data_IF_893450694305
#
_entry.id   IF_893450694305
#
_cell.length_a   1.000
_cell.length_b   1.000
_cell.length_c   1.000
_cell.angle_alpha   90.00
_cell.angle_beta   90.00
_cell.angle_gamma   90.00
#
_symmetry.space_group_name_H-M   'P 1'
#
loop_
_entity.id
_entity.type
_entity.pdbx_description
1 polymer ?
#
# COMPACT_ATOMS: atom_id res chain seq x y z
N UNK A 1 1.60 14.55 -36.47
CA UNK A 1 0.38 15.72 -36.43
C UNK A 1 0.72 16.59 -37.62
N UNK A 2 2.41 16.64 -37.53
CA UNK A 2 2.23 17.58 -39.49
C UNK A 2 1.83 17.01 -40.75
N UNK A 3 2.10 15.67 -40.69
CA UNK A 3 2.21 14.52 -41.60
C UNK A 3 0.60 14.28 -41.74
N UNK A 4 -0.24 14.10 -41.08
CA UNK A 4 -1.90 14.66 -41.00
C UNK A 4 -2.43 16.33 -41.32
N UNK A 5 -1.72 16.93 -41.27
CA UNK A 5 -2.26 18.34 -41.72
C UNK A 5 -2.92 19.26 -40.71
N UNK A 6 -2.64 18.44 -39.57
CA UNK A 6 -3.41 18.78 -38.24
C UNK A 6 -2.74 19.67 -37.38
N UNK A 7 -1.39 19.89 -37.71
CA UNK A 7 -0.43 20.96 -36.82
C UNK A 7 -0.68 22.76 -37.58
N UNK A 8 -1.03 23.20 -36.68
CA UNK A 8 -2.19 24.88 -36.75
C UNK A 8 -1.75 25.71 -35.30
N UNK A 9 -2.42 26.37 -35.87
CA UNK A 9 -2.79 27.71 -34.32
C UNK A 9 -3.46 27.53 -33.43
N UNK A 10 -5.08 26.46 -33.95
CA UNK A 10 -5.75 26.19 -33.09
C UNK A 10 -5.25 24.84 -32.03
N UNK A 11 -4.53 24.17 -32.50
CA UNK A 11 -3.70 23.28 -31.70
C UNK A 11 -2.57 23.76 -30.54
N UNK A 12 -3.48 23.58 -29.34
CA UNK A 12 -2.14 23.59 -27.79
C UNK A 12 -1.82 22.19 -27.91
N UNK A 13 -0.38 22.06 -28.04
CA UNK A 13 0.09 20.91 -27.64
C UNK A 13 0.96 21.12 -26.34
N UNK A 14 0.68 20.70 -25.09
CA UNK A 14 1.32 20.39 -23.78
C UNK A 14 1.70 19.28 -23.36
N UNK A 15 2.88 19.23 -22.90
CA UNK A 15 3.25 17.88 -22.44
C UNK A 15 3.42 17.46 -21.51
N UNK A 16 2.63 16.41 -20.85
CA UNK A 16 1.78 16.30 -19.65
C UNK A 16 2.97 15.23 -19.41
N UNK A 17 3.67 15.26 -18.33
CA UNK A 17 4.69 14.22 -17.62
C UNK A 17 3.57 13.44 -16.81
N UNK A 18 3.29 12.26 -16.92
CA UNK A 18 2.30 10.80 -16.01
C UNK A 18 3.61 10.64 -15.02
N UNK A 19 4.20 10.87 -13.92
CA UNK A 19 4.87 10.45 -13.13
C UNK A 19 4.70 9.74 -12.47
N UNK A 20 5.36 8.91 -11.23
CA UNK A 20 5.38 7.64 -10.47
C UNK A 20 3.78 7.67 -9.47
N UNK A 21 3.12 6.53 -9.94
CA UNK A 21 2.28 6.42 -9.17
C UNK A 21 2.63 5.70 -7.65
N UNK A 22 2.30 6.37 -6.61
CA UNK A 22 2.76 6.03 -5.51
C UNK A 22 1.30 5.00 -5.18
N UNK A 23 1.82 3.62 -4.94
CA UNK A 23 0.64 2.73 -4.88
C UNK A 23 0.91 1.94 -3.28
N UNK A 24 1.90 2.27 -2.43
CA UNK A 24 1.95 2.43 -1.24
C UNK A 24 3.17 3.25 -0.79
N UNK A 25 3.19 3.32 0.74
CA UNK A 25 4.36 4.07 1.41
C UNK A 25 5.56 3.93 1.06
N UNK A 26 5.44 2.80 0.72
CA UNK A 26 7.18 2.29 0.59
C UNK A 26 7.44 1.48 -1.03
N UNK A 27 6.50 1.90 -2.13
CA UNK A 27 5.97 1.08 -3.62
C UNK A 27 5.50 2.66 -4.34
N UNK A 28 6.04 2.36 -5.40
CA UNK A 28 5.87 3.21 -6.46
C UNK A 28 6.59 2.77 -7.85
N UNK A 29 5.06 2.91 -8.84
CA UNK A 29 4.79 2.13 -9.91
C UNK A 29 4.77 3.81 -10.94
N UNK A 30 5.97 3.10 -12.80
CA UNK A 30 5.19 4.11 -12.87
C UNK A 30 3.92 3.33 -14.45
N UNK A 31 3.69 2.31 -13.67
CA UNK A 31 1.90 1.36 -14.33
C UNK A 31 2.34 1.21 -15.62
N UNK A 32 3.21 0.96 -15.90
CA UNK A 32 3.19 0.62 -17.33
C UNK A 32 3.57 -0.98 -17.96
N UNK A 33 2.48 -1.17 -18.50
CA UNK A 33 2.58 -3.27 -18.70
C UNK A 33 3.31 -3.63 -19.71
N UNK A 34 3.06 -2.82 -20.84
CA UNK A 34 3.95 -3.24 -21.98
C UNK A 34 4.93 -3.32 -21.77
N UNK A 35 5.87 -2.53 -21.10
CA UNK A 35 7.54 -2.39 -20.98
C UNK A 35 7.90 -3.78 -21.18
N UNK A 36 7.50 -4.89 -20.42
CA UNK A 36 8.19 -6.04 -20.29
C UNK A 36 7.71 -6.65 -21.99
N UNK A 37 7.08 -6.43 -22.54
CA UNK A 37 6.96 -7.03 -24.06
C UNK A 37 8.01 -5.99 -24.88
N UNK A 38 7.42 -4.84 -24.98
CA UNK A 38 8.13 -3.87 -25.85
C UNK A 38 9.47 -3.80 -25.63
N UNK A 39 10.40 -3.99 -24.50
CA UNK A 39 11.58 -4.13 -24.23
C UNK A 39 12.16 -5.57 -24.74
N UNK A 40 11.86 -6.87 -24.06
CA UNK A 40 12.05 -8.09 -24.11
C UNK A 40 11.81 -8.86 -25.52
N UNK A 41 10.47 -8.44 -25.87
CA UNK A 41 10.22 -9.12 -27.39
C UNK A 41 10.78 -8.19 -28.90
N UNK A 42 10.33 -6.77 -28.79
CA UNK A 42 10.08 -6.03 -29.68
C UNK A 42 11.80 -5.41 -29.68
N UNK A 43 12.63 -5.09 -28.86
CA UNK A 43 13.94 -4.59 -28.65
C UNK A 43 13.71 -2.78 -28.16
N UNK A 44 12.39 -2.25 -27.99
CA UNK A 44 12.41 -1.18 -27.97
C UNK A 44 12.68 -0.77 -26.42
N UNK A 45 13.64 0.58 -26.80
CA UNK A 45 14.58 1.03 -25.43
C UNK A 45 13.73 2.07 -24.57
N UNK A 46 12.88 2.62 -25.64
CA UNK A 46 12.12 3.91 -25.26
C UNK A 46 11.67 3.73 -23.81
N UNK A 47 10.81 2.93 -23.25
CA UNK A 47 10.42 2.49 -21.94
C UNK A 47 11.46 2.56 -21.02
N UNK A 48 12.08 2.11 -20.64
CA UNK A 48 13.52 1.74 -20.16
C UNK A 48 14.22 3.01 -20.05
N UNK A 49 14.62 3.63 -20.93
CA UNK A 49 15.05 4.97 -20.67
C UNK A 49 14.47 6.16 -20.27
N UNK A 50 13.01 5.77 -20.78
CA UNK A 50 12.14 7.31 -20.11
C UNK A 50 12.23 6.65 -18.63
N UNK A 51 11.95 5.68 -18.52
CA UNK A 51 11.64 5.51 -17.10
C UNK A 51 13.18 5.72 -16.29
N UNK A 52 14.34 5.83 -16.66
CA UNK A 52 15.14 6.39 -16.48
C UNK A 52 15.42 7.87 -16.21
N UNK A 53 14.68 8.74 -17.00
CA UNK A 53 14.88 9.87 -16.91
C UNK A 53 13.12 10.02 -15.83
N UNK A 54 12.72 9.43 -15.50
CA UNK A 54 11.66 9.93 -14.45
C UNK A 54 11.89 10.33 -13.12
N UNK A 55 13.16 8.72 -13.24
CA UNK A 55 13.60 8.67 -11.94
C UNK A 55 14.51 9.89 -11.46
N UNK A 56 15.49 10.69 -12.27
CA UNK A 56 16.49 11.49 -12.57
C UNK A 56 15.00 12.47 -11.42
N UNK A 57 13.73 12.96 -11.56
CA UNK A 57 12.93 13.73 -11.21
C UNK A 57 12.43 13.43 -9.39
N UNK A 58 12.36 12.13 -9.23
CA UNK A 58 12.31 11.35 -7.92
C UNK A 58 13.87 11.77 -7.35
N UNK A 59 14.19 11.30 -7.81
CA UNK A 59 15.69 11.94 -7.09
C UNK A 59 16.11 13.07 -6.81
N UNK A 60 15.57 14.20 -7.15
CA UNK A 60 15.26 15.59 -6.75
C UNK A 60 14.63 15.97 -5.91
N UNK A 61 13.44 15.18 -5.55
CA UNK A 61 12.42 15.18 -4.43
C UNK A 61 12.88 14.81 -3.09
N UNK A 62 13.19 13.30 -3.49
CA UNK A 62 13.75 12.14 -2.47
C UNK A 62 14.47 12.62 -1.53
N UNK A 63 15.82 13.32 -2.21
CA UNK A 63 17.06 13.37 -1.94
C UNK A 63 17.26 14.19 -0.56
N UNK A 64 17.56 14.09 0.41
CA UNK A 64 18.09 15.31 1.45
C UNK A 64 18.39 16.26 0.99
N UNK A 65 17.95 17.67 1.79
CA UNK A 65 18.39 19.07 1.29
C UNK A 65 20.43 19.06 1.70
N UNK A 66 20.75 19.44 0.23
CA UNK A 66 22.37 19.41 0.10
C UNK A 66 22.63 18.43 -0.70
N UNK A 67 21.91 17.25 -0.89
CA UNK A 67 22.46 16.13 -1.51
C UNK A 67 21.35 16.50 -2.97
N UNK A 68 22.63 16.12 -4.36
CA UNK A 68 22.18 15.83 -5.76
C UNK A 68 22.01 14.80 -5.89
N UNK A 69 20.93 14.74 -6.94
CA UNK A 69 21.22 13.39 -8.10
C UNK A 69 22.62 12.89 -8.26
N UNK A 70 23.43 13.41 -8.37
CA UNK A 70 24.75 12.95 -8.94
C UNK A 70 25.42 12.53 -7.80
N UNK A 71 25.22 12.74 -6.34
CA UNK A 71 25.85 11.88 -5.24
C UNK A 71 25.34 10.34 -4.93
N UNK A 72 24.24 9.95 -5.93
CA UNK A 72 23.88 8.91 -5.64
C UNK A 72 24.87 7.63 -6.26
N UNK A 73 25.18 6.62 -5.65
CA UNK A 73 25.88 5.51 -5.47
C UNK A 73 24.97 4.30 -6.82
N UNK A 74 24.98 4.51 -8.26
CA UNK A 74 24.25 3.84 -9.23
C UNK A 74 24.68 2.24 -9.47
N UNK A 75 24.20 1.40 -9.33
CA UNK A 75 24.42 0.23 -9.48
C UNK A 75 23.00 -0.48 -10.40
N UNK A 76 23.51 -1.14 -11.94
CA UNK A 76 22.87 -1.30 -12.77
C UNK A 76 23.06 -2.88 -13.38
N UNK A 77 21.98 -3.78 -13.11
CA UNK A 77 22.49 -5.29 -13.24
C UNK A 77 21.34 -5.46 -14.48
N UNK A 78 21.54 -6.20 -15.44
CA UNK A 78 21.14 -6.32 -17.31
C UNK A 78 20.67 -5.19 -17.73
N UNK A 79 20.03 -5.74 -19.09
CA UNK A 79 19.90 -4.88 -19.98
C UNK A 79 19.45 -3.91 -20.08
N UNK A 80 17.71 -4.05 -18.90
CA UNK A 80 16.96 -3.07 -19.61
C UNK A 80 17.15 -2.22 -18.28
N UNK A 81 17.98 -2.28 -17.11
CA UNK A 81 18.43 -1.69 -16.09
C UNK A 81 19.49 -0.56 -16.36
N UNK A 82 20.45 -0.99 -17.49
CA UNK A 82 21.60 -0.36 -18.41
C UNK A 82 21.14 1.14 -19.23
N UNK A 83 19.98 0.47 -19.62
CA UNK A 83 19.02 1.64 -20.64
C UNK A 83 18.57 2.85 -19.91
N UNK A 84 17.80 2.24 -18.51
CA UNK A 84 17.41 3.09 -17.73
C UNK A 84 18.91 3.75 -17.14
N UNK A 85 19.67 3.18 -16.94
CA UNK A 85 20.82 4.10 -16.26
C UNK A 85 21.41 5.26 -16.82
N UNK A 86 21.16 5.19 -18.25
CA UNK A 86 21.79 5.84 -19.97
C UNK A 86 20.81 6.91 -19.54
N UNK A 87 19.10 6.91 -19.00
CA UNK A 87 18.22 7.75 -19.18
C UNK A 87 18.50 8.16 -17.91
N UNK A 88 18.62 7.90 -16.97
CA UNK A 88 18.79 8.51 -15.83
C UNK A 88 20.30 9.81 -15.75
N UNK A 89 21.26 9.03 -16.34
CA UNK A 89 22.70 9.67 -16.04
C UNK A 89 22.46 10.95 -17.63
N UNK A 90 21.13 10.70 -18.45
CA UNK A 90 21.03 11.91 -19.36
C UNK A 90 20.06 13.40 -18.54
N UNK A 91 18.99 12.92 -17.68
CA UNK A 91 18.39 13.38 -17.00
C UNK A 91 19.28 14.36 -16.07
N UNK A 92 19.90 13.48 -15.31
CA UNK A 92 20.88 14.26 -14.67
C UNK A 92 21.77 15.38 -15.07
N UNK A 93 21.89 14.97 -16.24
CA UNK A 93 23.11 16.24 -17.13
C UNK A 93 21.96 17.27 -17.38
N UNK A 94 20.87 17.33 -17.90
CA UNK A 94 19.54 18.04 -18.01
C UNK A 94 19.12 19.01 -16.44
N UNK A 95 19.72 17.99 -15.76
CA UNK A 95 19.31 19.20 -14.48
C UNK A 95 20.40 19.82 -13.78
N UNK A 96 21.59 19.37 -14.17
CA UNK A 96 22.34 20.56 -13.60
C UNK A 96 23.07 21.37 -14.69
N UNK A 97 22.32 21.46 -15.97
CA UNK A 97 22.66 22.66 -17.24
C UNK A 97 21.35 23.89 -16.79
N UNK A 98 20.25 23.33 -16.21
CA UNK A 98 18.98 24.66 -15.72
C UNK A 98 19.50 24.84 -14.70
N UNK A 99 20.06 24.42 -13.59
CA UNK A 99 20.32 24.85 -12.03
C UNK A 99 21.81 24.94 -11.70
N UNK A 100 22.36 26.05 -12.70
CA UNK A 100 24.01 26.27 -12.33
C UNK A 100 24.00 26.72 -11.69
N UNK A 101 25.39 25.98 -10.48
CA UNK A 101 25.26 26.25 -9.11
C UNK A 101 25.02 28.03 -8.48
N UNK A 102 24.37 28.03 -8.03
CA UNK A 102 23.89 29.02 -7.28
C UNK A 102 24.38 28.83 -5.97
N UNK A 103 25.75 29.35 -5.71
CA UNK A 103 26.47 28.88 -4.37
C UNK A 103 28.23 28.46 -4.41
N UNK A 104 29.12 29.44 -4.75
CA UNK A 104 30.31 29.70 -4.69
C UNK A 104 30.05 30.84 -4.53
N UNK A 105 30.88 31.30 -3.29
CA UNK A 105 31.04 32.81 -2.42
C UNK A 105 32.28 32.79 -2.25
N UNK A 106 32.92 33.51 -2.98
CA UNK A 106 34.75 33.84 -3.30
C UNK A 106 35.43 32.92 -1.62
N UNK A 107 36.35 32.41 -2.01
CA UNK A 107 36.93 32.58 -0.86
C UNK A 107 38.07 33.84 0.09
N UNK A 108 37.15 34.11 0.54
CA UNK A 108 37.63 35.43 1.47
C UNK A 108 38.30 34.87 2.63
N UNK A 109 39.63 34.99 3.24
CA UNK A 109 40.60 34.39 3.75
C UNK A 109 40.19 35.19 5.31
N UNK A 110 39.50 34.13 6.32
CA UNK A 110 40.54 33.71 7.56
C UNK A 110 39.62 32.93 8.86
N UNK A 111 40.33 32.16 9.15
CA UNK A 111 39.79 31.37 10.61
C UNK A 111 38.53 30.85 10.82
N UNK A 112 38.95 29.67 11.52
CA UNK A 112 38.44 28.36 12.34
C UNK A 112 37.63 27.47 12.39
N UNK A 113 37.54 26.46 13.07
CA UNK A 113 36.95 25.79 13.34
C UNK A 113 36.26 24.36 12.34
N UNK A 114 37.21 23.06 12.93
CA UNK A 114 37.08 22.29 12.73
C UNK A 114 35.71 21.71 12.89
N UNK A 115 34.91 21.57 11.74
CA UNK A 115 33.32 20.94 11.99
C UNK A 115 33.58 19.33 11.69
N UNK A 116 33.44 18.94 12.67
CA UNK A 116 33.31 17.63 12.32
C UNK A 116 32.47 16.91 11.46
N UNK A 117 33.27 16.67 10.11
CA UNK A 117 32.53 16.26 8.68
C UNK A 117 31.70 14.88 9.17
N UNK A 118 30.76 14.93 9.39
CA UNK A 118 29.66 13.93 9.23
C UNK A 118 30.08 12.97 8.03
N UNK A 119 30.29 11.93 7.83
CA UNK A 119 30.58 11.30 6.72
C UNK A 119 29.49 11.28 5.65
N UNK A 120 29.77 11.49 4.69
CA UNK A 120 28.56 11.63 3.40
C UNK A 120 28.57 10.43 2.81
N UNK A 121 27.15 10.06 3.26
CA UNK A 121 27.10 8.82 3.05
C UNK A 121 26.08 8.95 1.58
N UNK A 122 26.98 8.54 0.15
CA UNK A 122 26.16 8.46 -0.74
C UNK A 122 24.68 7.76 -0.58
N UNK A 123 23.45 8.24 -1.47
CA UNK A 123 22.62 6.76 -1.59
C UNK A 123 23.12 6.06 -2.18
N UNK A 124 22.62 4.74 -1.45
CA UNK A 124 22.33 3.40 -3.08
C UNK A 124 21.79 3.48 -3.73
N UNK A 125 21.52 3.15 -5.15
CA UNK A 125 20.43 2.88 -5.75
C UNK A 125 20.62 1.50 -6.69
N UNK A 126 19.94 0.59 -6.57
CA UNK A 126 20.12 -0.43 -7.19
C UNK A 126 18.98 -0.64 -8.13
N UNK A 127 19.51 -1.24 -9.94
CA UNK A 127 18.37 -1.11 -10.66
C UNK A 127 18.51 -2.48 -11.27
N UNK A 128 17.80 -3.33 -11.41
CA UNK A 128 17.19 -4.32 -11.93
C UNK A 128 16.68 -5.25 -13.30
N UNK A 129 17.49 -5.80 -13.75
CA UNK A 129 16.35 -6.24 -15.25
C UNK A 129 15.74 -7.16 -14.65
N UNK A 130 14.35 -7.13 -15.63
CA UNK A 130 13.63 -8.60 -14.98
C UNK A 130 14.13 -10.04 -15.34
N UNK A 131 15.25 -9.73 -16.53
CA UNK A 131 16.09 -10.91 -17.31
C UNK A 131 17.01 -11.16 -16.56
N UNK A 132 17.32 -10.82 -15.41
CA UNK A 132 18.20 -11.78 -14.21
C UNK A 132 17.17 -12.78 -13.17
N UNK A 133 15.94 -12.64 -13.81
CA UNK A 133 15.60 -14.05 -12.44
C UNK A 133 13.99 -13.87 -13.69
N UNK A 134 13.94 -15.36 -13.85
CA UNK A 134 12.11 -15.15 -14.65
C UNK A 134 11.54 -15.96 -13.99
N UNK A 135 12.27 -16.67 -13.04
CA UNK A 135 11.62 -17.74 -12.45
C UNK A 135 10.57 -17.57 -11.38
N UNK A 136 11.40 -16.54 -10.00
CA UNK A 136 10.04 -16.09 -9.17
C UNK A 136 8.93 -15.32 -9.84
N UNK A 137 8.57 -14.73 -10.80
CA UNK A 137 7.66 -14.22 -11.12
C UNK A 137 6.21 -15.25 -11.69
N UNK A 138 6.94 -16.40 -12.06
CA UNK A 138 6.68 -17.75 -12.05
C UNK A 138 5.93 -18.66 -10.76
N UNK A 139 6.22 -18.57 -9.94
CA UNK A 139 6.32 -18.96 -8.76
C UNK A 139 4.62 -18.24 -8.07
N UNK A 140 4.13 -19.41 -7.67
CA UNK A 140 2.76 -19.08 -6.35
C UNK A 140 3.96 -18.29 -5.37
N UNK A 141 3.18 -17.30 -4.88
CA UNK A 141 3.78 -16.49 -3.76
C UNK A 141 2.98 -17.52 -2.57
N UNK A 142 3.93 -17.17 -1.41
CA UNK A 142 3.55 -17.26 -0.05
C UNK A 142 3.13 -16.26 0.81
N UNK A 143 3.35 -15.36 0.48
CA UNK A 143 3.02 -13.86 1.50
C UNK A 143 1.69 -13.33 1.37
N UNK A 144 1.34 -12.72 2.10
CA UNK A 144 -0.10 -12.64 2.28
C UNK A 144 -0.50 -11.60 0.79
N UNK A 145 -0.06 -10.26 0.80
CA UNK A 145 -0.31 -9.57 0.15
C UNK A 145 0.01 -9.87 -2.05
N UNK A 146 1.10 -11.03 -1.80
CA UNK A 146 1.54 -11.43 -3.04
C UNK A 146 -0.17 -12.52 -3.17
N UNK A 147 -0.21 -12.96 -2.37
CA UNK A 147 -1.59 -13.71 -2.40
C UNK A 147 -2.29 -13.22 -2.89
N UNK A 148 -3.07 -12.15 -2.30
CA UNK A 148 -4.50 -11.51 -2.13
C UNK A 148 -4.05 -11.54 -4.34
N UNK A 149 -2.88 -10.13 -4.04
CA UNK A 149 -2.75 -10.37 -5.79
C UNK A 149 -2.73 -11.65 -6.79
N UNK A 150 -2.62 -12.28 -6.60
CA UNK A 150 -2.58 -13.65 -7.04
C UNK A 150 -4.04 -14.26 -7.63
N UNK A 151 -4.91 -14.37 -6.42
CA UNK A 151 -6.28 -14.98 -6.10
C UNK A 151 -7.57 -13.93 -6.11
N UNK A 152 -7.47 -12.44 -6.22
CA UNK A 152 -8.21 -10.95 -6.56
C UNK A 152 -7.83 -10.25 -7.40
N UNK A 153 -6.73 -10.27 -7.65
CA UNK A 153 -6.19 -8.81 -8.44
C UNK A 153 -5.66 -7.88 -7.50
N UNK A 154 -4.93 -7.28 -7.77
CA UNK A 154 -4.10 -5.56 -7.41
C UNK A 154 -4.06 -4.55 -8.66
N UNK A 155 -5.22 -4.42 -8.78
CA UNK A 155 -4.92 -2.99 -10.15
C UNK A 155 -4.58 -1.34 -9.14
N UNK A 156 -3.62 -0.74 -9.51
CA UNK A 156 -3.13 0.48 -8.85
C UNK A 156 -3.56 0.22 -7.32
N UNK A 157 -3.29 -0.50 -6.70
CA UNK A 157 -3.13 -0.95 -5.37
C UNK A 157 -4.97 -0.84 -4.73
N UNK A 158 -5.76 -1.13 -5.54
CA UNK A 158 -6.99 -1.09 -5.61
C UNK A 158 -7.70 -2.58 -5.70
N UNK A 159 -8.02 -3.37 -4.60
CA UNK A 159 -8.63 -4.44 -4.66
C UNK A 159 -10.87 -4.30 -4.77
N UNK A 160 -11.00 -5.11 -5.52
CA UNK A 160 -12.34 -5.21 -5.74
C UNK A 160 -12.70 -6.57 -5.13
N UNK A 161 -13.17 -6.30 -4.32
CA UNK A 161 -13.69 -7.24 -2.99
C UNK A 161 -14.94 -8.16 -3.32
N UNK A 162 -15.49 -9.09 -3.69
CA UNK A 162 -16.24 -10.32 -4.09
C UNK A 162 -16.92 -10.64 -2.88
N UNK A 163 -18.54 -10.42 -3.18
CA UNK A 163 -19.70 -10.34 -1.92
C UNK A 163 -19.80 -9.27 -1.32
N UNK A 164 -19.37 -8.09 -1.69
CA UNK A 164 -19.78 -7.40 -0.46
C UNK A 164 -21.16 -6.33 -1.46
N UNK A 165 -22.01 -6.09 -0.27
CA UNK A 165 -23.33 -5.36 -0.58
C UNK A 165 -23.19 -3.93 -0.01
N UNK A 166 -24.20 -3.74 -0.61
CA UNK A 166 -24.93 -2.38 -0.32
C UNK A 166 -25.33 -1.67 0.89
N UNK A 167 -24.23 -0.91 1.75
CA UNK A 167 -24.42 -0.78 2.99
C UNK A 167 -23.43 -1.48 3.71
N UNK A 168 -22.64 -2.49 3.90
CA UNK A 168 -21.60 -3.03 4.21
C UNK A 168 -20.52 -1.76 4.91
N UNK A 169 -19.94 -2.42 5.96
CA UNK A 169 -18.82 -1.45 6.43
C UNK A 169 -17.60 -1.14 5.60
N UNK A 170 -17.57 -2.52 4.32
CA UNK A 170 -16.03 -2.18 3.96
C UNK A 170 -16.82 -2.08 2.56
N UNK A 171 -16.43 -1.13 1.34
CA UNK A 171 -16.81 -0.80 0.37
C UNK A 171 -16.41 -1.95 -0.57
N UNK A 172 -16.91 -2.57 -1.38
CA UNK A 172 -16.75 -3.24 -2.69
C UNK A 172 -15.28 -2.77 -3.60
N UNK A 173 -14.76 -1.60 -3.39
CA UNK A 173 -13.87 -1.27 -4.30
C UNK A 173 -12.93 -0.58 -3.28
N UNK A 174 -11.49 -1.47 -2.79
CA UNK A 174 -10.78 -1.13 -2.20
C UNK A 174 -9.59 -0.84 -2.28
N UNK A 175 -8.91 0.53 -1.84
CA UNK A 175 -7.39 0.79 -1.55
C UNK A 175 -7.12 -0.02 -0.91
N UNK A 176 -5.84 -0.99 -1.03
CA UNK A 176 -5.04 -1.56 -0.57
C UNK A 176 -3.30 -1.23 -0.44
N UNK A 177 -3.51 0.14 0.63
CA UNK A 177 -2.55 0.09 0.90
C UNK A 177 -2.24 0.56 2.22
N UNK A 178 -1.16 0.50 2.93
CA UNK A 178 -0.41 1.06 4.53
C UNK A 178 -1.31 3.03 4.79
N UNK A 179 -1.43 3.56 3.60
CA UNK A 179 -1.67 4.47 4.32
C UNK A 179 -3.61 4.57 4.42
N UNK A 180 -4.24 3.64 3.65
CA UNK A 180 -5.61 3.43 3.76
C UNK A 180 -6.01 2.53 5.12
N UNK A 181 -5.03 1.51 5.08
CA UNK A 181 -5.84 0.57 6.18
C UNK A 181 -4.26 0.23 6.85
N UNK A 182 -4.08 0.78 8.15
CA UNK A 182 -3.35 0.94 9.22
C UNK A 182 -2.39 0.45 9.27
N UNK A 183 -3.01 -1.54 9.66
CA UNK A 183 -2.56 -2.44 10.34
C UNK A 183 -1.78 -3.13 8.97
N UNK A 184 -2.40 -2.84 7.78
CA UNK A 184 -1.95 -3.95 6.58
C UNK A 184 -0.05 -4.09 6.53
N UNK A 185 0.59 -2.85 7.24
CA UNK A 185 1.71 -3.10 6.75
C UNK A 185 2.46 -3.69 7.90
N UNK A 186 2.35 -4.22 8.79
CA UNK A 186 2.40 -5.47 9.38
C UNK A 186 1.74 -6.84 9.32
N UNK A 187 1.52 -7.21 8.30
CA UNK A 187 0.67 -8.72 7.59
C UNK A 187 0.97 -9.05 6.31
N UNK A 188 1.28 -7.50 5.44
CA UNK A 188 1.24 -7.33 4.35
C UNK A 188 2.46 -8.60 3.76
N UNK A 189 3.50 -8.90 4.12
CA UNK A 189 4.58 -9.52 3.79
C UNK A 189 4.74 -10.88 4.82
N UNK A 190 3.81 -10.86 5.76
CA UNK A 190 4.06 -12.33 6.58
C UNK A 190 3.40 -13.68 5.25
N UNK A 191 3.91 -14.96 5.89
CA UNK A 191 3.54 -15.81 5.39
C UNK A 191 2.40 -16.07 5.52
N UNK A 192 1.58 -16.77 4.95
CA UNK A 192 0.16 -17.25 4.57
C UNK A 192 -0.54 -17.54 5.72
N UNK A 193 0.58 -18.43 6.81
CA UNK A 193 0.34 -19.67 7.80
C UNK A 193 -0.03 -19.25 9.04
N UNK A 194 0.88 -17.76 9.13
CA UNK A 194 0.76 -16.97 10.11
C UNK A 194 -0.43 -16.28 10.37
N UNK A 195 -0.31 -15.48 9.34
CA UNK A 195 -1.71 -14.46 9.11
C UNK A 195 -3.26 -14.50 9.93
N UNK A 196 -3.94 -15.73 9.89
CA UNK A 196 -4.67 -16.01 10.51
C UNK A 196 -4.67 -15.61 12.36
N UNK A 197 -3.86 -16.81 12.68
CA UNK A 197 -3.14 -16.51 14.29
C UNK A 197 -3.29 -14.87 14.40
N UNK A 198 -2.47 -13.69 13.70
CA UNK A 198 -2.06 -12.66 13.83
C UNK A 198 -3.67 -11.62 13.84
N UNK A 199 -4.92 -11.81 12.77
CA UNK A 199 -6.08 -11.35 12.89
C UNK A 199 -6.63 -12.00 13.87
N UNK A 200 -6.95 -12.98 14.41
CA UNK A 200 -7.21 -13.70 15.96
C UNK A 200 -6.77 -12.54 16.68
N UNK A 201 -5.36 -12.20 16.81
CA UNK A 201 -5.21 -11.31 18.00
C UNK A 201 -5.23 -9.75 18.13
N UNK A 202 -5.47 -9.63 16.83
CA UNK A 202 -6.02 -8.62 16.34
C UNK A 202 -7.40 -8.46 16.67
N UNK A 203 -8.45 -9.10 16.42
CA UNK A 203 -9.78 -9.41 16.92
C UNK A 203 -9.97 -9.12 18.43
N UNK A 204 -9.01 -9.94 19.19
CA UNK A 204 -9.05 -10.20 20.85
C UNK A 204 -8.36 -8.49 21.59
N UNK A 205 -7.58 -7.83 20.80
CA UNK A 205 -7.12 -6.66 21.10
C UNK A 205 -8.67 -5.71 20.96
N UNK A 206 -9.20 -5.77 20.04
CA UNK A 206 -10.23 -4.91 19.30
C UNK A 206 -11.66 -4.97 20.18
N UNK A 207 -12.27 -6.77 20.46
CA UNK A 207 -12.94 -6.75 21.62
C UNK A 207 -12.56 -6.08 23.36
N UNK A 208 -11.61 -6.49 23.42
CA UNK A 208 -10.66 -5.98 25.02
C UNK A 208 -11.17 -4.06 25.00
N UNK A 209 -10.57 -3.61 23.41
CA UNK A 209 -10.80 -2.31 23.94
C UNK A 209 -12.29 -1.60 23.79
N UNK A 210 -13.15 -2.74 23.24
CA UNK A 210 -14.44 -2.30 23.06
C UNK A 210 -15.72 -1.99 24.57
N UNK A 211 -14.95 -3.48 25.30
CA UNK A 211 -15.35 -3.95 26.21
C UNK A 211 -14.69 -2.94 27.05
N UNK A 212 -13.77 -2.23 27.08
CA UNK A 212 -13.24 -1.10 28.13
C UNK A 212 -14.25 0.22 28.10
N UNK A 213 -14.44 0.75 26.30
CA UNK A 213 -15.73 1.63 26.20
C UNK A 213 -16.74 1.77 26.76
N UNK A 214 -17.53 0.17 26.85
CA UNK A 214 -18.60 -0.34 26.97
C UNK A 214 -18.46 0.14 28.44
N UNK A 215 -17.81 -0.57 29.41
CA UNK A 215 -17.53 0.21 30.85
C UNK A 215 -17.40 1.32 30.86
N UNK A 216 -17.07 2.33 30.41
CA UNK A 216 -17.12 3.70 30.53
C UNK A 216 -18.45 4.16 30.58
N UNK A 217 -19.06 3.70 29.16
CA UNK A 217 -20.64 4.21 28.89
C UNK A 217 -21.86 3.56 29.79
N UNK A 218 -21.21 2.48 30.35
CA UNK A 218 -22.08 2.28 31.81
C UNK A 218 -22.05 2.75 32.82
N UNK A 219 -20.48 3.66 33.51
CA UNK A 219 -20.23 4.04 34.24
C UNK A 219 -21.20 5.34 34.41
N UNK A 220 -21.39 6.15 32.66
CA UNK A 220 -21.88 7.57 32.62
C UNK A 220 -23.28 7.15 32.76
N UNK A 221 -23.86 6.36 32.84
CA UNK A 221 -25.06 6.50 32.61
C UNK A 221 -25.70 6.02 34.49
N UNK A 222 -24.71 5.16 35.06
CA UNK A 222 -24.57 5.41 36.32
C UNK A 222 -25.02 6.42 37.16
N UNK A 223 -24.40 7.52 36.90
CA UNK A 223 -24.31 8.77 37.40
C UNK A 223 -25.53 9.95 36.97
N UNK A 224 -25.99 9.41 36.46
CA UNK A 224 -27.51 9.74 36.87
C UNK A 224 -28.66 9.05 37.83
N UNK A 225 -28.68 9.81 38.63
CA UNK A 225 -29.44 9.69 39.99
C UNK A 225 -31.33 9.55 39.51
N UNK A 226 -31.71 8.30 39.89
CA UNK A 226 -32.84 8.13 39.76
C UNK A 226 -33.60 8.93 40.64
N UNK A 227 -34.36 9.67 40.50
CA UNK A 227 -35.61 10.30 41.25
C UNK A 227 -36.10 11.88 41.20
N UNK A 228 -37.04 11.46 40.41
CA UNK A 228 -37.95 12.64 40.30
C UNK A 228 -37.60 14.08 39.56
N UNK A 229 -36.68 14.18 38.54
CA UNK A 229 -36.66 15.46 37.86
C UNK A 229 -36.01 15.11 36.36
N UNK A 230 -36.39 16.36 35.51
CA UNK A 230 -36.40 15.91 33.86
C UNK A 230 -35.37 15.29 33.78
N UNK A 231 -35.59 14.55 32.39
CA UNK A 231 -34.42 13.92 31.87
C UNK A 231 -33.11 15.15 31.73
N UNK A 232 -32.32 15.08 31.93
CA UNK A 232 -30.27 15.70 32.05
C UNK A 232 -29.95 15.37 30.62
N UNK A 233 -30.16 15.53 29.75
CA UNK A 233 -29.12 15.34 28.48
C UNK A 233 -27.70 15.73 28.79
N UNK A 234 -27.35 14.28 28.52
CA UNK A 234 -25.68 14.10 28.95
C UNK A 234 -25.12 15.51 27.75
N UNK A 235 -23.88 15.90 28.78
CA UNK A 235 -23.50 17.23 28.48
C UNK A 235 -22.81 17.10 26.95
N UNK A 236 -23.02 17.96 25.79
CA UNK A 236 -22.29 17.68 24.71
C UNK A 236 -20.66 17.63 24.50
N UNK A 237 -19.77 18.00 25.36
CA UNK A 237 -18.31 17.60 25.59
C UNK A 237 -18.53 16.10 26.19
N UNK A 238 -18.93 15.17 26.84
CA UNK A 238 -19.37 13.89 27.10
C UNK A 238 -19.43 13.73 25.97
N UNK A 239 -20.50 13.35 25.19
CA UNK A 239 -20.98 12.93 23.77
C UNK A 239 -19.64 13.05 22.40
N UNK A 240 -19.22 13.91 22.68
CA UNK A 240 -18.29 14.45 21.58
C UNK A 240 -17.12 13.26 21.86
N UNK A 241 -16.48 13.39 23.59
CA UNK A 241 -15.52 12.85 23.85
C UNK A 241 -15.65 10.83 23.65
N UNK A 242 -16.65 10.68 23.84
CA UNK A 242 -17.21 9.33 23.51
C UNK A 242 -17.29 8.85 22.00
N UNK A 243 -17.65 10.07 20.72
CA UNK A 243 -17.51 9.87 19.91
C UNK A 243 -16.08 9.57 19.13
N UNK A 244 -15.26 10.85 19.84
CA UNK A 244 -13.68 10.56 19.31
C UNK A 244 -13.05 9.32 20.19
N UNK A 245 -13.76 9.14 21.06
CA UNK A 245 -13.00 7.26 20.97
C UNK A 245 -13.23 6.06 20.36
N UNK A 246 -15.11 6.16 19.70
CA UNK A 246 -15.43 5.20 19.00
C UNK A 246 -14.97 5.14 17.42
N UNK A 247 -14.53 6.59 16.96
CA UNK A 247 -13.73 6.58 15.44
C UNK A 247 -12.79 5.68 15.37
N UNK A 248 -11.48 5.53 16.20
CA UNK A 248 -10.88 4.52 15.89
C UNK A 248 -11.06 3.29 16.20
N UNK A 249 -11.71 3.02 16.64
CA UNK A 249 -12.23 1.56 17.01
C UNK A 249 -12.67 0.95 15.96
N UNK A 250 -13.89 1.47 15.38
CA UNK A 250 -14.53 1.63 14.17
C UNK A 250 -13.86 1.43 12.88
N UNK A 251 -12.93 2.44 13.06
CA UNK A 251 -11.51 2.15 11.62
C UNK A 251 -10.99 1.01 11.78
N UNK A 252 -10.60 0.80 13.02
CA UNK A 252 -9.73 -1.12 13.24
C UNK A 252 -10.83 -1.73 12.72
N UNK A 253 -12.15 -1.75 13.29
CA UNK A 253 -12.77 -2.93 13.03
C UNK A 253 -13.32 -2.85 11.24
N UNK A 254 -13.71 -2.12 10.77
CA UNK A 254 -13.19 -1.76 9.14
C UNK A 254 -12.03 -2.53 8.38
N UNK A 255 -10.57 -2.03 8.94
CA UNK A 255 -9.47 -2.66 8.56
C UNK A 255 -9.88 -3.74 8.51
N UNK A 256 -9.83 -4.79 9.86
CA UNK A 256 -9.35 -5.69 10.14
C UNK A 256 -10.55 -6.99 9.28
N UNK A 257 -11.85 -6.31 9.42
CA UNK A 257 -13.04 -7.18 8.51
C UNK A 257 -12.16 -6.71 6.86
N UNK A 258 -11.91 -5.95 6.45
CA UNK A 258 -11.25 -6.22 5.27
C UNK A 258 -10.60 -6.76 4.90
N UNK A 259 -9.29 -7.10 5.20
CA UNK A 259 -8.43 -8.13 6.00
C UNK A 259 -8.94 -9.34 5.38
N UNK A 260 -9.65 -9.79 6.69
CA UNK A 260 -10.55 -10.91 6.61
C UNK A 260 -11.00 -11.18 5.18
N UNK A 261 -12.13 -10.33 4.93
CA UNK A 261 -12.38 -11.02 3.53
C UNK A 261 -11.49 -11.43 2.95
N UNK A 262 -10.24 -10.30 2.62
CA UNK A 262 -9.57 -11.12 1.13
C UNK A 262 -8.90 -12.29 2.04
N UNK A 263 -8.16 -12.38 3.36
CA UNK A 263 -7.80 -13.86 3.56
C UNK A 263 -8.53 -15.08 3.55
N UNK A 264 -9.92 -14.95 3.64
CA UNK A 264 -11.03 -15.91 2.96
C UNK A 264 -11.16 -16.38 2.11
N UNK A 265 -10.79 -15.34 0.64
CA UNK A 265 -11.03 -15.45 -0.67
C UNK A 265 -9.63 -16.04 -0.89
N UNK A 266 -8.33 -16.11 -0.69
CA UNK A 266 -7.00 -16.32 -0.31
C UNK A 266 -7.24 -17.87 0.21
N UNK A 267 -7.61 -18.24 1.21
CA UNK A 267 -8.19 -19.50 1.39
C UNK A 267 -9.03 -20.39 0.69
N UNK A 268 -10.29 -19.55 -0.09
CA UNK A 268 -11.74 -20.64 -0.77
C UNK A 268 -10.64 -20.96 -1.81
N UNK A 269 -9.75 -20.39 -2.61
CA UNK A 269 -9.33 -21.03 -3.64
C UNK A 269 -8.00 -22.14 -3.88
N UNK A 270 -7.66 -21.93 -2.16
CA UNK A 270 -6.75 -22.95 -1.69
C UNK A 270 -7.39 -24.65 -1.42
N UNK A 271 -8.50 -24.20 -1.12
CA UNK A 271 -9.20 -25.79 -1.22
C UNK A 271 -10.01 -26.43 -2.19
N UNK A 272 -9.90 -25.97 -3.12
CA UNK A 272 -10.33 -26.43 -4.53
C UNK A 272 -9.79 -27.07 -5.05
N UNK A 273 -8.10 -26.79 -4.97
CA UNK A 273 -6.49 -27.08 -5.63
C UNK A 273 -6.50 -28.50 -4.92
N UNK A 274 -7.04 -29.20 -3.83
CA UNK A 274 -6.69 -30.06 -2.79
C UNK A 274 -7.47 -31.31 -3.37
N UNK A 275 -6.61 -32.41 -4.18
CA UNK A 275 -7.46 -33.65 -4.79
C UNK A 275 -8.27 -34.47 -3.89
N UNK A 276 -9.66 -34.51 -4.53
CA UNK A 276 -10.65 -35.38 -3.91
C UNK A 276 -9.85 -36.78 -4.40
N UNK A 277 -10.35 -37.74 -2.79
CA UNK A 277 -10.01 -39.04 -2.84
C UNK A 277 -11.25 -39.69 -3.79
N UNK A 278 -11.08 -40.76 -4.18
CA UNK A 278 -12.32 -41.22 -5.25
C UNK A 278 -13.34 -41.97 -4.30
N UNK A 279 -13.06 -41.31 -3.22
CA UNK A 279 -14.58 -41.76 -2.56
C UNK A 279 -15.06 -39.92 -1.78
N UNK A 280 -14.47 -38.99 -2.50
CA UNK A 280 -15.10 -37.43 -2.09
C UNK A 280 -14.70 -36.61 -1.07
N UNK A 281 -14.27 -37.28 -0.48
CA UNK A 281 -13.21 -36.92 1.08
C UNK A 281 -12.71 -35.83 1.01
N UNK A 282 -12.76 -34.65 1.97
CA UNK A 282 -11.09 -33.78 2.45
C UNK A 282 -10.57 -34.29 3.29
N UNK A 283 -9.38 -34.95 3.34
CA UNK A 283 -8.92 -35.44 4.49
C UNK A 283 -8.32 -34.87 5.29
N UNK A 284 -7.78 -33.24 4.84
CA UNK A 284 -8.03 -32.21 5.84
C UNK A 284 -9.02 -31.21 6.37
N UNK A 285 -10.11 -31.59 6.37
CA UNK A 285 -11.68 -30.97 6.17
C UNK A 285 -12.09 -30.94 8.00
N UNK A 286 -11.68 -32.33 8.67
CA UNK A 286 -11.95 -32.27 9.86
C UNK A 286 -11.47 -31.46 10.87
N UNK A 287 -10.43 -30.63 10.98
CA UNK A 287 -9.95 -29.70 11.81
C UNK A 287 -10.44 -28.11 11.64
N UNK A 288 -11.13 -27.69 10.36
CA UNK A 288 -11.53 -26.55 10.19
C UNK A 288 -13.84 -26.44 10.10
N UNK A 289 -14.00 -27.50 10.22
CA UNK A 289 -15.54 -27.70 10.59
C UNK A 289 -16.34 -27.15 11.67
N UNK A 290 -15.44 -27.16 13.02
CA UNK A 290 -15.76 -26.98 14.19
C UNK A 290 -15.85 -25.27 14.42
N UNK A 291 -14.61 -24.68 13.09
CA UNK A 291 -14.46 -23.09 13.29
C UNK A 291 -15.40 -22.17 12.96
N UNK A 292 -15.97 -23.23 11.43
CA UNK A 292 -16.96 -21.85 10.80
C UNK A 292 -18.50 -22.45 11.42
N UNK A 293 -18.70 -22.89 12.38
CA UNK A 293 -19.78 -23.39 13.20
C UNK A 293 -19.96 -21.99 14.12
N UNK A 294 -18.91 -21.41 14.84
CA UNK A 294 -18.90 -20.37 15.66
C UNK A 294 -19.34 -19.26 14.97
N UNK A 295 -18.54 -18.97 13.95
CA UNK A 295 -18.66 -17.42 13.27
C UNK A 295 -20.16 -17.47 12.48
N UNK A 296 -20.80 -18.50 11.92
CA UNK A 296 -22.34 -18.30 10.90
C UNK A 296 -23.18 -18.03 12.34
N UNK A 297 -22.88 -18.46 13.81
CA UNK A 297 -24.32 -18.22 14.60
C UNK A 297 -24.28 -16.94 15.14
N UNK A 298 -23.66 -15.85 15.14
CA UNK A 298 -23.31 -14.33 14.85
C UNK A 298 -24.05 -13.51 13.89
N UNK A 299 -24.60 -14.27 12.81
CA UNK A 299 -25.80 -13.67 11.95
C UNK A 299 -26.90 -13.46 12.48
N UNK A 300 -27.21 -14.06 13.50
CA UNK A 300 -28.73 -14.03 13.89
C UNK A 300 -29.41 -13.26 15.27
N UNK A 301 -28.91 -12.60 15.84
CA UNK A 301 -29.20 -11.88 16.78
C UNK A 301 -29.23 -10.58 16.51
N UNK A 302 -29.91 -9.77 16.51
CA UNK A 302 -30.29 -8.57 16.83
C UNK A 302 -31.47 -7.69 15.45
N UNK A 303 -32.40 -8.25 14.62
CA UNK A 303 -33.18 -8.05 14.22
C UNK A 303 -34.15 -7.60 14.98
N UNK A 304 -34.58 -6.27 16.01
CA UNK A 304 -35.63 -6.40 16.65
C UNK A 304 -36.42 -5.20 16.51
N UNK A 305 -37.14 -4.66 15.43
CA UNK A 305 -38.31 -3.82 16.00
C UNK A 305 -38.65 -2.85 17.16
N UNK A 306 -38.19 -2.04 17.17
CA UNK A 306 -39.08 -0.85 17.53
C UNK A 306 -38.71 0.57 16.96
#
# INVERSE_FOLDING_TARGET
MESRGVLGHDLQIADLSFGWIPIDTDLISLNLPEVYTSYFLYGDTSWPYHFGQMLGHVLEIVLPPGQAPTDINLHAFGSAAQVAAAGLSSEIGRIKATKPASFEMAPDSTNQECSSAVPFHHPMFILFSRNLDYVTPLMVPTTFEALIHEVIGIDNGVVELPDVQKGDIVPAKLNLSSSNISCFKEVRNAHISTVHKWLQAQRSQLEDSRTGLGFSLAALDRSLPGSGSSPRVPSAASLSDLSAQLKPILAVRRDLTALLICFEEVRGQKLSLNYKDGNGRCVLGQVLMEVTFNISQSKEVYLCKY
#
